data_IF_990500742452
#
_entry.id   IF_990500742452
#
_cell.length_a   1.000
_cell.length_b   1.000
_cell.length_c   1.000
_cell.angle_alpha   90.00
_cell.angle_beta   90.00
_cell.angle_gamma   90.00
#
_symmetry.space_group_name_H-M   'P 1'
#
loop_
_entity.id
_entity.type
_entity.pdbx_description
1 polymer ?
#
# COMPACT_ATOMS: atom_id res chain seq x y z
N UNK A 1 -23.02 -36.01 -7.67
CA UNK A 1 -23.58 -34.66 -9.14
C UNK A 1 -24.33 -33.96 -8.03
N UNK A 2 -24.71 -33.97 -7.25
CA UNK A 2 -25.76 -32.82 -6.53
C UNK A 2 -24.52 -31.85 -5.65
N UNK A 3 -23.24 -32.35 -5.55
CA UNK A 3 -22.36 -31.63 -5.04
C UNK A 3 -21.44 -30.82 -5.45
N UNK A 4 -21.23 -31.61 -6.75
CA UNK A 4 -20.70 -30.23 -6.97
C UNK A 4 -21.23 -29.51 -8.20
N UNK A 5 -22.98 -28.98 -8.43
CA UNK A 5 -23.51 -28.07 -8.85
C UNK A 5 -24.22 -27.00 -7.63
N UNK A 6 -23.88 -28.06 -6.18
CA UNK A 6 -23.84 -26.68 -4.98
C UNK A 6 -22.34 -26.43 -5.23
N UNK A 7 -21.43 -26.64 -5.00
CA UNK A 7 -20.42 -25.68 -5.27
C UNK A 7 -19.79 -25.16 -6.15
N UNK A 8 -20.66 -25.17 -7.56
CA UNK A 8 -20.45 -24.09 -8.78
C UNK A 8 -21.57 -22.76 -7.92
N UNK A 9 -22.44 -23.11 -7.17
CA UNK A 9 -23.28 -22.46 -6.93
C UNK A 9 -22.34 -21.47 -5.49
N UNK A 10 -22.34 -21.94 -4.72
CA UNK A 10 -21.29 -21.33 -3.49
C UNK A 10 -20.18 -20.67 -4.01
N UNK A 11 -19.56 -21.13 -4.95
CA UNK A 11 -18.37 -20.49 -6.05
C UNK A 11 -18.47 -19.26 -6.19
N UNK A 12 -20.30 -19.26 -7.12
CA UNK A 12 -20.56 -18.09 -7.57
C UNK A 12 -20.68 -16.80 -6.45
N UNK A 13 -22.23 -16.94 -5.57
CA UNK A 13 -21.94 -16.80 -3.72
C UNK A 13 -20.80 -16.18 -3.36
N UNK A 14 -19.44 -16.80 -3.36
CA UNK A 14 -19.24 -16.49 -2.86
C UNK A 14 -18.13 -15.35 -3.74
N UNK A 15 -17.82 -15.31 -4.75
CA UNK A 15 -17.32 -14.33 -6.08
C UNK A 15 -18.39 -12.75 -5.88
N UNK A 16 -19.17 -13.25 -6.01
CA UNK A 16 -20.41 -11.80 -5.76
C UNK A 16 -20.27 -11.13 -4.58
N UNK A 17 -20.10 -11.96 -3.13
CA UNK A 17 -19.89 -11.62 -2.27
C UNK A 17 -21.33 -11.77 -1.27
N UNK A 18 -22.35 -12.50 -1.72
CA UNK A 18 -22.88 -13.15 -1.24
C UNK A 18 -23.23 -14.02 -0.16
N UNK A 19 -22.24 -14.59 0.45
CA UNK A 19 -21.90 -15.16 1.94
C UNK A 19 -21.09 -14.52 2.78
N UNK A 20 -21.64 -14.67 3.94
CA UNK A 20 -21.52 -13.72 5.04
C UNK A 20 -21.26 -14.22 6.42
N UNK A 21 -20.62 -13.51 7.46
CA UNK A 21 -19.97 -13.91 8.31
C UNK A 21 -19.35 -15.10 8.31
N UNK A 22 -19.89 -16.15 9.09
CA UNK A 22 -19.12 -17.70 9.47
C UNK A 22 -19.03 -18.48 8.15
N UNK A 23 -20.10 -18.17 7.06
CA UNK A 23 -20.33 -18.87 5.89
C UNK A 23 -19.11 -18.53 4.54
N UNK A 24 -19.38 -17.19 4.48
CA UNK A 24 -17.71 -16.99 4.02
C UNK A 24 -16.54 -17.13 4.51
N UNK A 25 -16.19 -17.36 6.29
CA UNK A 25 -15.01 -17.68 6.23
C UNK A 25 -15.16 -19.10 6.28
N UNK A 26 -16.04 -20.00 6.33
CA UNK A 26 -15.73 -21.64 5.98
C UNK A 26 -15.74 -21.74 4.83
N UNK A 27 -15.95 -20.92 3.71
CA UNK A 27 -15.69 -21.25 2.37
C UNK A 27 -14.79 -20.84 2.11
N UNK A 28 -13.81 -19.32 2.37
CA UNK A 28 -12.40 -19.47 2.66
C UNK A 28 -11.62 -20.52 3.01
N UNK A 29 -11.79 -20.76 4.17
CA UNK A 29 -11.15 -21.74 4.20
C UNK A 29 -10.97 -23.05 3.72
N UNK A 30 -12.08 -24.08 3.28
CA UNK A 30 -12.31 -24.15 2.35
C UNK A 30 -11.35 -24.59 0.88
N UNK A 31 -12.09 -23.63 0.34
CA UNK A 31 -10.86 -22.92 -0.91
C UNK A 31 -9.08 -23.05 -0.72
N UNK A 32 -8.99 -22.67 0.72
CA UNK A 32 -7.74 -22.75 0.87
C UNK A 32 -6.82 -24.06 0.69
N UNK A 33 -7.51 -25.44 0.75
CA UNK A 33 -7.49 -26.77 0.44
C UNK A 33 -7.70 -27.37 -0.43
N UNK A 34 -8.45 -26.45 -1.27
CA UNK A 34 -9.16 -27.56 -2.44
C UNK A 34 -8.97 -26.50 -3.82
N UNK A 35 -8.11 -26.96 -4.52
CA UNK A 35 -7.68 -26.30 -5.92
C UNK A 35 -8.85 -26.44 -6.99
N UNK A 36 -9.99 -27.52 -6.97
CA UNK A 36 -10.77 -27.65 -7.99
C UNK A 36 -11.70 -26.35 -7.41
N UNK A 37 -12.46 -27.01 -5.96
CA UNK A 37 -13.12 -25.13 -5.51
C UNK A 37 -12.37 -23.93 -5.78
N UNK A 38 -10.92 -23.80 -5.92
CA UNK A 38 -10.41 -22.54 -6.00
C UNK A 38 -10.87 -22.19 -7.30
N UNK A 39 -10.28 -23.15 -8.77
CA UNK A 39 -10.31 -22.99 -9.63
C UNK A 39 -12.02 -22.33 -10.07
N UNK A 40 -12.54 -23.43 -9.93
CA UNK A 40 -14.42 -22.97 -9.66
C UNK A 40 -14.84 -20.96 -9.13
N UNK A 41 -14.23 -20.80 -8.35
CA UNK A 41 -14.30 -19.15 -7.85
C UNK A 41 -13.18 -18.30 -8.96
N UNK A 42 -12.29 -18.95 -9.37
CA UNK A 42 -11.77 -17.61 -10.48
C UNK A 42 -12.31 -17.68 -11.95
N UNK A 43 -12.96 -18.99 -12.53
CA UNK A 43 -13.49 -18.65 -13.68
C UNK A 43 -14.59 -18.18 -13.65
N UNK A 44 -15.57 -18.15 -11.94
CA UNK A 44 -16.56 -16.56 -11.97
C UNK A 44 -15.99 -16.13 -11.71
N UNK A 45 -14.64 -15.28 -10.91
CA UNK A 45 -14.44 -13.89 -10.99
C UNK A 45 -13.90 -13.68 -12.27
N UNK A 46 -13.74 -14.20 -12.89
CA UNK A 46 -13.21 -14.36 -14.74
C UNK A 46 -14.33 -13.68 -15.46
N UNK A 47 -15.74 -14.17 -14.95
CA UNK A 47 -16.59 -14.15 -16.00
C UNK A 47 -17.23 -12.93 -15.54
N UNK A 48 -17.44 -12.17 -13.92
CA UNK A 48 -17.90 -11.16 -13.61
C UNK A 48 -17.07 -9.74 -14.24
N UNK A 49 -15.67 -10.27 -14.02
CA UNK A 49 -14.58 -9.11 -13.90
C UNK A 49 -15.22 -8.63 -15.75
N UNK A 50 -15.68 -9.37 -16.65
CA UNK A 50 -16.03 -8.59 -18.11
C UNK A 50 -17.29 -7.54 -17.95
N UNK A 51 -18.21 -7.87 -17.60
CA UNK A 51 -19.29 -6.77 -16.71
C UNK A 51 -18.73 -5.44 -16.16
N UNK A 52 -17.56 -5.11 -15.29
CA UNK A 52 -16.94 -4.12 -15.01
C UNK A 52 -16.52 -2.87 -16.08
N UNK A 53 -16.61 -3.59 -17.56
CA UNK A 53 -16.47 -2.58 -19.11
C UNK A 53 -17.62 -2.06 -19.28
N UNK A 54 -18.60 -2.14 -18.74
CA UNK A 54 -20.18 -1.45 -18.55
C UNK A 54 -19.90 -0.31 -17.75
N UNK A 55 -19.05 -0.22 -16.79
CA UNK A 55 -19.49 1.41 -16.10
C UNK A 55 -18.19 1.96 -16.29
N UNK A 56 -18.21 3.29 -16.24
CA UNK A 56 -17.84 4.59 -16.86
C UNK A 56 -16.31 4.79 -15.29
N UNK A 57 -15.79 4.92 -16.25
CA UNK A 57 -14.27 5.26 -15.24
C UNK A 57 -14.08 6.67 -14.55
N UNK A 58 -14.52 6.55 -13.31
CA UNK A 58 -14.13 7.89 -12.58
C UNK A 58 -13.17 8.28 -11.62
N UNK A 59 -12.48 9.45 -11.31
CA UNK A 59 -11.29 9.63 -11.08
C UNK A 59 -11.01 9.29 -9.45
N UNK A 60 -10.08 8.37 -9.00
CA UNK A 60 -10.45 7.38 -7.79
C UNK A 60 -9.94 8.85 -6.80
N UNK A 61 -10.17 8.85 -5.46
CA UNK A 61 -8.94 9.44 -4.17
C UNK A 61 -8.39 8.84 -3.92
N UNK A 62 -7.30 9.80 -3.98
CA UNK A 62 -5.57 9.17 -3.17
C UNK A 62 -5.89 8.96 -2.55
N UNK A 63 -6.11 7.57 -1.93
CA UNK A 63 -5.94 6.48 -0.50
C UNK A 63 -5.35 5.66 -0.28
N UNK A 64 -4.58 5.74 -1.69
CA UNK A 64 -3.30 4.64 -1.50
C UNK A 64 -2.02 4.45 -0.69
N UNK A 65 -1.94 6.16 -0.04
CA UNK A 65 -0.74 6.06 0.86
C UNK A 65 -1.41 5.33 2.48
N UNK A 66 -2.83 6.00 2.30
CA UNK A 66 -4.04 5.47 3.73
C UNK A 66 -3.34 3.52 3.91
N UNK A 67 -4.01 3.01 2.32
CA UNK A 67 -4.49 1.68 2.59
C UNK A 67 -3.13 1.11 3.19
N UNK A 68 -1.91 1.11 2.10
CA UNK A 68 -0.67 0.68 2.32
C UNK A 68 -0.02 0.81 4.24
N UNK A 69 -0.36 2.10 4.38
CA UNK A 69 -0.22 2.44 6.14
C UNK A 69 -0.90 1.49 6.39
N UNK A 70 -2.07 1.25 6.64
CA UNK A 70 -2.76 0.05 7.82
C UNK A 70 -2.59 -1.27 7.07
N UNK A 71 -2.26 -1.73 6.17
CA UNK A 71 -1.45 -3.30 5.53
C UNK A 71 -0.53 -3.67 5.87
N UNK A 72 0.56 -2.60 5.77
CA UNK A 72 2.28 -2.90 5.89
C UNK A 72 2.62 -1.89 7.25
N UNK A 73 1.74 -0.98 7.57
CA UNK A 73 2.44 -0.20 8.32
C UNK A 73 3.46 0.71 8.09
N UNK A 74 3.78 1.67 8.65
CA UNK A 74 4.90 2.53 8.37
C UNK A 74 6.11 2.15 8.13
N UNK A 75 6.32 1.98 7.16
CA UNK A 75 7.66 1.44 6.47
C UNK A 75 8.37 2.35 7.18
N UNK A 76 9.65 2.12 8.16
CA UNK A 76 9.96 2.85 9.15
C UNK A 76 11.17 3.61 8.01
N UNK A 77 11.38 5.07 7.51
CA UNK A 77 12.31 5.39 7.08
C UNK A 77 13.44 5.02 6.88
N UNK A 78 13.84 4.52 5.74
CA UNK A 78 15.61 3.74 6.09
C UNK A 78 16.19 4.76 6.59
N UNK A 79 17.14 3.80 7.61
CA UNK A 79 17.82 4.40 8.44
C UNK A 79 18.80 5.62 8.03
N UNK A 80 19.15 4.85 7.05
CA UNK A 80 20.30 6.15 5.91
C UNK A 80 19.37 7.06 5.30
N UNK A 81 18.21 7.47 5.55
CA UNK A 81 17.65 9.03 5.18
C UNK A 81 17.37 9.52 6.11
N UNK A 82 17.42 9.22 7.61
CA UNK A 82 17.47 9.60 9.33
C UNK A 82 19.59 10.22 9.73
N UNK A 83 20.42 9.14 8.72
CA UNK A 83 21.80 9.61 8.94
C UNK A 83 21.75 10.35 7.93
N UNK A 84 21.47 10.72 6.65
CA UNK A 84 22.05 12.20 5.87
C UNK A 84 21.32 13.19 6.19
N UNK A 85 20.19 13.22 6.56
CA UNK A 85 19.55 14.33 7.08
C UNK A 85 20.05 14.48 8.57
N UNK A 86 21.04 14.46 9.41
CA UNK A 86 22.16 14.45 10.15
C UNK A 86 22.76 14.98 9.93
N UNK A 87 23.79 14.50 8.57
CA UNK A 87 25.22 15.01 8.02
C UNK A 87 24.74 16.19 7.60
N UNK A 88 23.41 16.38 6.92
CA UNK A 88 23.10 17.74 6.45
C UNK A 88 23.54 18.76 7.44
N UNK A 89 22.39 18.68 8.62
CA UNK A 89 22.63 19.74 9.21
C UNK A 89 23.78 20.50 10.09
N UNK A 90 24.88 19.23 10.01
CA UNK A 90 26.17 19.40 10.74
C UNK A 90 27.02 20.03 9.78
N UNK A 91 26.67 19.81 8.60
CA UNK A 91 27.45 20.72 7.10
C UNK A 91 26.76 22.56 6.91
N UNK A 92 25.36 22.43 7.20
CA UNK A 92 25.24 23.60 7.19
C UNK A 92 25.56 24.80 8.28
N UNK A 93 25.67 23.87 9.80
CA UNK A 93 26.46 24.61 10.96
C UNK A 93 27.44 25.02 10.61
N UNK A 94 28.73 24.08 10.11
CA UNK A 94 29.95 24.91 9.43
C UNK A 94 30.14 25.60 8.61
N UNK A 95 28.98 25.79 7.85
CA UNK A 95 29.03 26.69 6.76
C UNK A 95 28.80 28.46 7.77
N UNK A 96 28.01 28.52 7.95
CA UNK A 96 27.38 29.14 9.12
C UNK A 96 28.54 29.61 10.13
N UNK A 97 29.12 29.19 10.63
CA UNK A 97 30.36 29.51 11.66
C UNK A 97 31.40 30.29 10.73
N UNK A 98 31.71 29.40 9.23
CA UNK A 98 32.87 30.10 8.30
C UNK A 98 32.37 31.06 7.99
N UNK A 99 31.05 31.73 7.79
CA UNK A 99 30.53 33.03 7.25
C UNK A 99 30.46 33.58 8.45
N UNK A 100 30.17 33.67 9.54
CA UNK A 100 31.00 34.60 10.87
C UNK A 100 32.62 34.83 11.13
N UNK A 101 33.38 34.19 10.66
CA UNK A 101 34.27 34.37 10.85
C UNK A 101 34.69 35.59 9.57
N UNK A 102 34.55 35.43 9.20
CA UNK A 102 34.70 35.85 7.31
C UNK A 102 34.27 37.10 7.62
N UNK A 103 32.79 37.58 7.90
CA UNK A 103 31.90 38.67 8.16
C UNK A 103 33.09 39.53 9.13
N UNK A 104 33.27 39.01 10.42
CA UNK A 104 34.82 39.22 11.40
C UNK A 104 35.55 40.03 10.79
N UNK A 105 36.19 38.74 9.62
CA UNK A 105 37.90 39.41 9.58
C UNK A 105 37.60 40.44 8.76
N UNK A 106 36.08 40.76 7.68
CA UNK A 106 36.26 42.30 6.99
C UNK A 106 36.21 43.22 7.98
N UNK A 107 35.43 42.82 8.71
CA UNK A 107 34.58 43.92 9.95
C UNK A 107 36.38 44.80 10.40
N UNK A 108 37.06 43.93 10.77
CA UNK A 108 38.25 43.94 11.46
C UNK A 108 39.26 45.02 10.79
N UNK A 109 39.10 44.46 9.05
CA UNK A 109 40.70 45.18 8.51
C UNK A 109 39.53 46.85 8.09
N UNK A 110 38.32 47.00 7.88
CA UNK A 110 38.01 48.32 7.93
C UNK A 110 37.37 48.91 8.73
N UNK A 111 38.18 48.84 9.85
CA UNK A 111 37.95 49.47 11.25
C UNK A 111 39.34 49.59 11.68
N UNK A 112 40.08 48.85 11.31
CA UNK A 112 41.79 49.19 11.81
C UNK A 112 42.03 50.01 9.87
#
# INVERSE_FOLDING_TARGET
MTDQTDDIALAAEYSLGLLDGNARDAFAARISSDPTLAAMVDDWDAQFSELNGEFETVQAPNVMPQIEQQLFGQTRRPLLERLFAGVALWKLALLGVLALVLVKAILLITLN
#
